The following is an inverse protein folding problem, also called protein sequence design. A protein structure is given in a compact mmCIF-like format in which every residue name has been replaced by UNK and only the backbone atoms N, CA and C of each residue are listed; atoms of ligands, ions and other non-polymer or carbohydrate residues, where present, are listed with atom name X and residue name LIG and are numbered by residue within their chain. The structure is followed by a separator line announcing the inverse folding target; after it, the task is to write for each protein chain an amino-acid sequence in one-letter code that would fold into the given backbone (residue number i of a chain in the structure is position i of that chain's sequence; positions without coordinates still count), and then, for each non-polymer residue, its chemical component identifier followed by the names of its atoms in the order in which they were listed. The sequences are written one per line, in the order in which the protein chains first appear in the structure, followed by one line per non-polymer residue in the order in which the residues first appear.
data_IF_120029529690
#
_entry.id   IF_120029529690
#
_cell.length_a   1.000
_cell.length_b   1.000
_cell.length_c   1.000
_cell.angle_alpha   90.00
_cell.angle_beta   90.00
_cell.angle_gamma   90.00
#
_symmetry.space_group_name_H-M   'P 1'
#
loop_
_entity.id
_entity.type
_entity.pdbx_description
1 polymer ?
#
# COMPACT_ATOMS: atom_id res chain seq x y z
N UNK A 1 7.38 -30.79 7.85
CA UNK A 1 6.25 -30.49 7.78
C UNK A 1 5.42 -30.74 6.17
N UNK A 2 4.76 -31.04 5.67
CA UNK A 2 3.99 -31.13 4.52
C UNK A 2 3.66 -29.40 4.23
N UNK A 3 3.78 -28.65 3.49
CA UNK A 3 3.01 -27.20 3.50
C UNK A 3 1.75 -27.41 2.48
N UNK A 4 0.56 -27.81 3.08
CA UNK A 4 -0.46 -28.28 2.73
C UNK A 4 -1.14 -27.10 1.39
N UNK A 5 -0.63 -26.75 0.52
CA UNK A 5 -1.29 -25.95 -0.65
C UNK A 5 -2.62 -25.81 -0.68
N UNK A 6 -3.08 -24.64 0.49
CA UNK A 6 -4.54 -24.21 0.01
C UNK A 6 -5.37 -24.15 -1.44
N UNK A 7 -6.10 -24.95 -2.00
CA UNK A 7 -6.63 -24.33 -3.40
C UNK A 7 -7.12 -22.97 -3.04
N UNK A 8 -6.30 -22.16 -4.02
CA UNK A 8 -7.29 -20.59 -3.83
C UNK A 8 -9.00 -20.80 -4.69
N UNK A 9 -9.39 -20.50 -4.64
CA UNK A 9 -11.03 -19.70 -5.40
C UNK A 9 -10.93 -18.51 -5.70
N UNK A 10 -10.84 -18.15 -7.19
CA UNK A 10 -10.99 -16.56 -7.60
C UNK A 10 -12.20 -16.32 -6.94
N UNK A 11 -12.38 -14.85 -6.90
CA UNK A 11 -13.93 -14.35 -6.61
C UNK A 11 -14.87 -14.65 -7.31
N UNK A 12 -15.23 -14.64 -8.64
CA UNK A 12 -15.63 -14.70 -9.76
C UNK A 12 -16.25 -16.33 -9.87
N UNK A 13 -15.53 -17.26 -9.50
CA UNK A 13 -15.73 -18.83 -9.57
C UNK A 13 -16.82 -19.03 -7.88
N UNK A 14 -16.51 -18.40 -7.27
CA UNK A 14 -17.16 -18.54 -5.86
C UNK A 14 -18.77 -17.93 -6.00
N UNK A 15 -18.62 -16.64 -6.46
CA UNK A 15 -20.14 -16.12 -7.16
C UNK A 15 -20.91 -17.21 -8.03
N UNK A 16 -20.47 -17.95 -9.03
CA UNK A 16 -20.76 -18.57 -10.21
C UNK A 16 -21.39 -19.81 -9.42
N UNK A 17 -20.63 -20.30 -8.56
CA UNK A 17 -21.16 -21.60 -7.34
C UNK A 17 -21.99 -21.21 -6.40
N UNK A 18 -22.28 -19.92 -5.68
CA UNK A 18 -22.94 -19.60 -4.85
C UNK A 18 -24.33 -19.33 -5.91
N UNK A 19 -24.32 -18.76 -6.87
CA UNK A 19 -25.23 -18.07 -8.01
C UNK A 19 -26.35 -20.10 -8.40
N UNK A 20 -25.44 -21.18 -8.47
CA UNK A 20 -26.25 -22.42 -9.03
C UNK A 20 -26.84 -23.04 -8.07
N UNK A 21 -26.46 -22.30 -6.47
CA UNK A 21 -27.17 -23.05 -5.47
C UNK A 21 -28.57 -22.24 -5.47
N UNK A 22 -28.38 -20.78 -5.50
CA UNK A 22 -29.60 -19.54 -4.94
C UNK A 22 -30.32 -19.75 -6.64
N UNK A 23 -29.90 -19.14 -7.35
CA UNK A 23 -30.95 -19.70 -8.82
C UNK A 23 -31.30 -20.38 -9.48
N UNK A 24 -30.63 -21.69 -9.73
CA UNK A 24 -30.63 -22.89 -10.13
C UNK A 24 -31.10 -23.82 -9.23
N UNK A 25 -31.19 -23.50 -7.84
CA UNK A 25 -31.66 -24.83 -6.83
C UNK A 25 -31.12 -25.63 -6.92
N UNK A 26 -29.94 -25.94 -7.55
CA UNK A 26 -28.88 -27.30 -7.15
C UNK A 26 -28.19 -27.44 -5.81
N UNK A 27 -28.85 -28.78 -5.33
CA UNK A 27 -28.40 -29.15 -3.96
C UNK A 27 -27.01 -28.47 -3.78
N UNK A 28 -26.36 -28.45 -2.67
CA UNK A 28 -25.22 -27.90 -2.08
C UNK A 28 -24.45 -29.35 -2.42
N UNK A 29 -25.01 -30.86 -1.46
CA UNK A 29 -24.37 -31.18 -2.09
C UNK A 29 -23.89 -32.03 -3.41
N UNK A 30 -24.61 -31.52 -4.51
CA UNK A 30 -23.91 -31.89 -5.93
C UNK A 30 -22.90 -31.00 -6.57
N UNK A 31 -22.97 -29.43 -5.85
CA UNK A 31 -21.99 -29.04 -5.85
C UNK A 31 -20.77 -28.56 -5.12
N UNK A 32 -20.78 -29.37 -4.15
CA UNK A 32 -19.82 -29.81 -3.33
C UNK A 32 -19.00 -30.74 -4.13
N UNK A 33 -19.65 -32.27 -4.49
CA UNK A 33 -19.00 -33.10 -4.88
C UNK A 33 -18.21 -32.46 -6.78
N UNK A 34 -19.12 -31.70 -7.43
CA UNK A 34 -19.00 -31.28 -8.84
C UNK A 34 -17.39 -30.35 -8.68
N UNK A 35 -17.54 -29.51 -7.88
CA UNK A 35 -15.84 -28.43 -7.47
C UNK A 35 -15.11 -28.72 -6.34
N UNK A 36 -15.43 -30.16 -6.06
CA UNK A 36 -13.80 -30.85 -5.41
C UNK A 36 -14.12 -29.94 -3.49
N UNK A 37 -15.53 -29.52 -3.00
CA UNK A 37 -15.27 -28.35 -2.27
C UNK A 37 -16.04 -29.03 -0.96
N UNK A 38 -14.95 -28.82 0.14
CA UNK A 38 -16.14 -29.13 1.80
C UNK A 38 -17.62 -28.16 1.90
N UNK A 39 -18.58 -28.66 1.95
CA UNK A 39 -19.80 -28.46 2.43
C UNK A 39 -18.88 -26.66 3.68
N UNK A 40 -18.53 -26.65 4.40
CA UNK A 40 -18.28 -25.86 5.54
C UNK A 40 -17.79 -24.48 4.79
N UNK A 41 -17.10 -24.57 3.77
CA UNK A 41 -16.14 -23.78 3.01
C UNK A 41 -17.70 -23.01 1.72
N UNK A 42 -18.62 -23.41 1.01
CA UNK A 42 -19.55 -22.94 0.54
C UNK A 42 -20.39 -22.44 1.85
N UNK A 43 -20.89 -23.15 2.74
CA UNK A 43 -21.25 -21.99 3.79
C UNK A 43 -20.79 -20.41 4.52
N UNK A 44 -19.25 -20.68 4.27
CA UNK A 44 -18.85 -19.81 4.84
C UNK A 44 -18.95 -18.55 3.53
N UNK A 45 -18.74 -18.60 2.30
CA UNK A 45 -19.23 -18.11 1.49
C UNK A 45 -20.07 -17.74 1.13
N UNK A 46 -21.34 -18.26 1.16
CA UNK A 46 -22.39 -17.88 1.19
C UNK A 46 -22.58 -16.62 2.65
N UNK A 47 -22.39 -16.94 3.51
CA UNK A 47 -22.15 -15.55 4.89
C UNK A 47 -21.24 -14.57 4.13
N UNK A 48 -20.16 -14.65 4.27
CA UNK A 48 -19.80 -14.08 3.60
C UNK A 48 -20.18 -13.00 2.12
N UNK A 49 -20.99 -13.60 1.32
CA UNK A 49 -21.61 -12.76 -0.14
C UNK A 49 -22.75 -12.21 0.36
N UNK A 50 -23.41 -12.73 1.87
CA UNK A 50 -24.35 -11.85 2.02
C UNK A 50 -23.98 -10.71 2.89
N UNK A 51 -23.46 -10.85 3.64
CA UNK A 51 -22.78 -9.56 4.50
C UNK A 51 -22.24 -8.71 3.91
N UNK A 52 -21.46 -8.90 2.90
CA UNK A 52 -20.56 -8.10 1.88
C UNK A 52 -21.91 -7.46 1.01
N UNK A 53 -22.71 -8.35 0.71
CA UNK A 53 -24.05 -8.08 -0.76
C UNK A 53 -24.74 -6.78 -0.40
N UNK A 54 -25.09 -6.06 0.59
CA UNK A 54 -25.63 -4.55 1.10
C UNK A 54 -24.18 -3.62 0.17
N UNK A 55 -22.54 -4.08 0.25
CA UNK A 55 -22.32 -2.88 0.02
C UNK A 55 -22.03 -2.78 -1.76
N UNK A 56 -22.60 -3.88 -2.45
CA UNK A 56 -22.76 -4.18 -3.63
C UNK A 56 -23.73 -3.50 -4.34
N UNK A 57 -25.23 -3.04 -3.02
CA UNK A 57 -26.26 -2.30 -3.57
C UNK A 57 -26.28 -0.80 -3.14
N UNK A 58 -24.89 -0.34 -2.28
CA UNK A 58 -25.14 1.18 -1.80
C UNK A 58 -24.09 1.79 -2.82
N UNK A 59 -24.01 1.09 -4.20
CA UNK A 59 -23.77 2.02 -5.63
C UNK A 59 -22.39 2.48 -5.41
N UNK A 60 -21.28 2.51 -5.93
CA UNK A 60 -20.30 3.20 -6.28
C UNK A 60 -19.68 4.42 -6.18
N UNK A 61 -20.83 4.97 -5.65
CA UNK A 61 -21.05 7.03 -5.83
C UNK A 61 -20.65 7.16 -4.65
N UNK A 62 -20.31 6.24 -3.54
CA UNK A 62 -19.68 6.47 -2.13
C UNK A 62 -18.40 6.04 -2.81
N UNK A 63 -17.97 5.24 -3.03
CA UNK A 63 -16.54 4.86 -3.36
C UNK A 63 -15.39 5.26 -4.32
N UNK A 64 -16.36 5.62 -5.11
CA UNK A 64 -15.60 6.28 -6.58
C UNK A 64 -15.67 8.08 -5.96
N UNK A 65 -16.31 8.68 -4.91
CA UNK A 65 -16.06 10.03 -4.61
C UNK A 65 -15.36 10.03 -3.59
N UNK A 66 -14.81 8.62 -2.51
CA UNK A 66 -14.37 8.46 -2.04
C UNK A 66 -12.32 8.02 -2.44
N UNK A 67 -12.79 7.45 -3.12
CA UNK A 67 -11.40 7.06 -4.16
C UNK A 67 -10.79 8.15 -4.69
N UNK A 68 -12.09 9.27 -5.28
CA UNK A 68 -11.12 10.00 -6.14
C UNK A 68 -11.17 11.86 -4.87
N UNK A 69 -11.26 11.79 -4.18
CA UNK A 69 -11.23 12.32 -2.86
C UNK A 69 -9.75 11.62 -2.33
N UNK A 70 -9.68 10.59 -2.36
CA UNK A 70 -8.20 10.20 -1.05
C UNK A 70 -7.48 10.10 -2.48
N UNK A 71 -7.27 9.96 -3.60
CA UNK A 71 -6.31 10.52 -5.05
C UNK A 71 -6.14 12.12 -5.06
N UNK A 72 -7.30 12.99 -4.71
CA UNK A 72 -6.92 14.23 -4.28
C UNK A 72 -5.92 14.59 -3.26
N UNK A 73 -6.04 14.11 -2.11
CA UNK A 73 -5.65 14.16 -1.15
C UNK A 73 -4.11 13.71 -1.15
N UNK A 74 -3.82 12.34 -1.97
CA UNK A 74 -2.66 12.26 -2.11
C UNK A 74 -1.41 12.79 -2.83
N UNK A 75 -2.11 13.67 -3.92
CA UNK A 75 -1.42 14.31 -5.30
C UNK A 75 -1.25 15.45 -4.41
N UNK A 76 -2.21 16.08 -3.49
CA UNK A 76 -1.72 17.65 -2.23
C UNK A 76 -0.37 17.45 -1.24
N UNK A 77 -0.26 15.55 -1.02
CA UNK A 77 0.56 15.58 0.09
C UNK A 77 1.73 15.38 -1.18
N UNK A 78 1.78 15.22 -1.63
CA UNK A 78 3.10 14.73 -2.94
C UNK A 78 3.54 15.90 -3.15
N UNK A 79 2.86 17.11 -3.58
CA UNK A 79 3.37 18.63 -4.32
C UNK A 79 3.73 18.54 -3.11
N UNK A 80 3.15 18.75 -1.22
CA UNK A 80 3.88 19.39 -0.41
C UNK A 80 5.43 18.85 -0.17
N UNK A 81 5.67 17.51 -0.44
CA UNK A 81 6.84 16.99 0.10
C UNK A 81 7.85 16.94 -1.30
N UNK A 82 7.53 17.66 -2.61
CA UNK A 82 8.25 17.42 -3.60
C UNK A 82 8.80 19.58 -3.44
N UNK A 83 8.04 20.29 -2.30
CA UNK A 83 8.25 21.34 -2.09
C UNK A 83 9.06 21.55 -1.01
N UNK A 84 8.76 20.99 -0.05
CA UNK A 84 9.32 20.54 0.98
C UNK A 84 11.16 19.92 0.74
N UNK A 85 11.15 19.28 -0.46
CA UNK A 85 12.41 18.57 -0.53
C UNK A 85 13.26 19.86 -1.37
N UNK A 86 12.98 20.41 -1.89
CA UNK A 86 13.53 21.63 -2.62
C UNK A 86 13.76 22.42 -2.03
N UNK A 87 13.27 22.53 -0.94
CA UNK A 87 14.16 24.07 0.29
C UNK A 87 14.90 23.22 0.70
N UNK A 88 14.92 22.01 1.19
CA UNK A 88 15.77 21.14 2.18
C UNK A 88 17.07 20.93 1.40
N UNK A 89 17.09 20.78 -0.19
CA UNK A 89 17.97 20.97 -0.88
C UNK A 89 19.05 22.07 -1.23
N UNK A 90 18.18 23.01 -1.11
CA UNK A 90 18.99 24.58 -1.22
C UNK A 90 19.50 24.56 0.00
N UNK A 91 18.47 24.67 1.45
CA UNK A 91 19.43 24.97 2.88
C UNK A 91 20.75 23.56 2.93
N UNK A 92 20.69 22.54 2.69
CA UNK A 92 21.73 21.43 2.89
C UNK A 92 22.98 21.89 1.56
N UNK A 93 22.52 22.66 0.29
CA UNK A 93 23.50 23.04 -0.60
C UNK A 93 24.20 24.12 0.61
N UNK A 94 23.62 24.96 0.80
CA UNK A 94 24.34 26.29 1.26
C UNK A 94 25.18 25.55 2.91
N UNK A 95 24.59 25.00 3.50
CA UNK A 95 24.87 24.41 5.01
C UNK A 95 26.60 23.31 4.60
N UNK A 96 26.50 22.41 3.57
CA UNK A 96 27.53 21.98 2.68
C UNK A 96 28.47 22.84 2.48
N UNK A 97 28.33 23.99 1.95
CA UNK A 97 29.05 25.06 1.80
C UNK A 97 29.95 26.09 2.57
N UNK A 98 29.00 26.35 3.73
CA UNK A 98 29.73 26.96 4.76
C UNK A 98 30.63 25.92 5.22
N UNK A 99 29.76 24.94 5.91
CA UNK A 99 30.77 23.36 6.57
C UNK A 99 32.27 23.18 5.55
N UNK A 100 31.96 22.94 4.14
CA UNK A 100 33.46 23.39 3.08
C UNK A 100 34.20 23.94 3.75
N UNK A 101 33.86 25.56 3.80
CA UNK A 101 34.54 26.98 4.14
C UNK A 101 35.33 26.79 5.14
N UNK A 102 34.20 26.45 6.72
CA UNK A 102 35.18 26.53 7.88
C UNK A 102 35.82 25.74 7.98
N UNK A 103 35.61 24.34 7.19
CA UNK A 103 36.51 23.33 7.38
C UNK A 103 37.97 23.87 6.37
N UNK A 104 38.18 24.34 5.36
CA UNK A 104 39.34 25.18 4.66
C UNK A 104 39.92 26.04 5.51
N UNK A 105 38.82 27.18 6.39
CA UNK A 105 39.73 28.03 6.97
C UNK A 105 40.21 27.09 8.18
N UNK A 106 39.73 26.07 9.24
CA UNK A 106 40.08 25.50 10.44
C UNK A 106 41.66 24.74 9.66
N UNK A 107 41.74 24.69 8.62
CA UNK A 107 42.83 24.18 7.62
C UNK A 107 44.12 25.02 8.10
N UNK A 108 43.80 25.99 7.13
CA UNK A 108 44.38 27.76 7.33
C UNK A 108 45.29 28.05 8.63
N UNK A 109 44.37 28.25 9.65
CA UNK A 109 44.14 28.87 11.09
C UNK A 109 45.56 27.57 11.56
N UNK A 110 45.67 26.43 11.10
CA UNK A 110 46.30 25.35 11.85
C UNK A 110 47.52 25.46 11.20
N UNK A 111 47.34 25.57 9.69
CA UNK A 111 49.14 25.96 9.59
C UNK A 111 49.43 26.94 9.83
N UNK A 112 48.86 27.91 10.07
CA UNK A 112 49.41 29.44 10.27
C UNK A 112 50.33 29.23 11.46
N UNK A 113 49.62 28.59 12.53
CA UNK A 113 50.12 28.10 14.35
C UNK A 113 51.76 27.52 14.10
N UNK A 114 51.75 26.84 13.00
CA UNK A 114 52.91 25.81 13.13
C UNK A 114 54.14 26.16 12.69
N UNK A 115 53.73 27.39 12.09
CA UNK A 115 55.17 28.54 11.27
C UNK A 115 55.68 29.78 12.21
N UNK A 116 55.04 29.72 13.38
CA UNK A 116 55.31 30.76 13.90
C UNK A 116 56.18 29.89 15.45
N UNK A 117 56.22 29.02 15.81
CA UNK A 117 56.62 28.29 16.63
C UNK A 117 58.48 27.55 16.03
N UNK A 118 59.21 28.10 15.00
CA UNK A 118 60.73 27.91 14.87
C UNK A 118 61.17 29.12 14.39
N UNK A 119 61.54 29.09 15.27
CA UNK A 119 62.30 30.57 15.87
C UNK A 119 63.01 30.90 17.64
#
# INVERSE_FOLDING_TARGET
MAIKTRKSYAAEDKVAVLRMHLLEKTPVSDLCDQHYMQPSMFYRWQKEFFENGALAFKGTSGTKRELESRDRRIADLERQLTAKNEVISELMQEYVALKKDLGIADWHVGCSWNERSSY
#
